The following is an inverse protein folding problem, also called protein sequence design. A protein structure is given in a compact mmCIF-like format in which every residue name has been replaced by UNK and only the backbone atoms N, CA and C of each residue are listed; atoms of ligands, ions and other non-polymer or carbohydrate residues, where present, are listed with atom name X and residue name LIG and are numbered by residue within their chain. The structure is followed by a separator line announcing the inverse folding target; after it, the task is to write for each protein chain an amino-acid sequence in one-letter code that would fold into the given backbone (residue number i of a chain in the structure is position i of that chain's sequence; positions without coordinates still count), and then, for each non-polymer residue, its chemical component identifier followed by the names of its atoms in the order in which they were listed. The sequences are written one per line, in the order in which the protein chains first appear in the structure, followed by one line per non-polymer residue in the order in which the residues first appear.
data_IF_496180793033
#
_entry.id   IF_496180793033
#
_cell.length_a   1.000
_cell.length_b   1.000
_cell.length_c   1.000
_cell.angle_alpha   90.00
_cell.angle_beta   90.00
_cell.angle_gamma   90.00
#
_symmetry.space_group_name_H-M   'P 1'
#
loop_
_entity.id
_entity.type
_entity.pdbx_description
1 polymer ?
#
# COMPACT_ATOMS: atom_id res chain seq x y z
N UNK A 1 -0.09 -9.68 7.01
CA UNK A 1 0.81 -9.41 5.73
C UNK A 1 0.29 -8.78 4.39
N UNK A 2 0.98 -7.78 4.00
CA UNK A 2 0.44 -7.04 2.72
C UNK A 2 0.82 -8.03 1.53
N UNK A 3 -0.57 -7.33 0.51
CA UNK A 3 0.29 -8.25 -1.01
C UNK A 3 0.79 -7.90 -1.80
N UNK A 4 2.17 -6.87 -1.43
CA UNK A 4 3.13 -6.61 -1.82
C UNK A 4 4.11 -7.64 -1.38
N UNK A 5 4.38 -8.08 -0.04
CA UNK A 5 4.85 -9.10 0.92
C UNK A 5 4.48 -10.53 0.08
N UNK A 6 3.35 -11.06 -0.74
CA UNK A 6 2.75 -12.23 -1.12
C UNK A 6 3.89 -12.05 -3.03
N UNK A 7 3.27 -11.08 -3.32
CA UNK A 7 4.08 -11.03 -4.79
C UNK A 7 5.42 -11.19 -4.71
N UNK A 8 6.40 -10.64 -3.91
CA UNK A 8 8.01 -10.30 -3.72
C UNK A 8 8.05 -11.87 -3.33
N UNK A 9 7.24 -12.63 -2.39
CA UNK A 9 7.38 -13.95 -1.39
C UNK A 9 7.17 -15.26 -3.07
N UNK A 10 6.53 -14.99 -4.14
CA UNK A 10 5.99 -15.76 -4.91
C UNK A 10 6.91 -15.76 -5.97
N UNK A 11 7.09 -14.45 -6.13
CA UNK A 11 8.30 -14.26 -7.24
C UNK A 11 9.36 -14.84 -6.91
N UNK A 12 10.00 -14.98 -5.95
CA UNK A 12 11.49 -15.38 -5.25
C UNK A 12 11.18 -16.85 -5.49
N UNK A 13 10.31 -17.75 -4.72
CA UNK A 13 9.39 -19.30 -4.97
C UNK A 13 9.48 -19.63 -6.05
N UNK A 14 8.89 -19.13 -7.20
CA UNK A 14 9.18 -19.36 -8.96
C UNK A 14 10.12 -19.39 -8.99
N UNK A 15 10.66 -18.84 -9.03
CA UNK A 15 12.60 -18.48 -9.42
C UNK A 15 12.99 -19.69 -8.77
N UNK A 16 13.10 -19.62 -7.66
CA UNK A 16 13.67 -20.76 -7.32
C UNK A 16 13.24 -22.67 -7.39
N UNK A 17 11.83 -22.47 -7.25
CA UNK A 17 11.35 -23.77 -7.81
C UNK A 17 12.05 -24.20 -9.38
N UNK A 18 11.89 -22.78 -9.97
CA UNK A 18 12.39 -23.43 -12.02
C UNK A 18 13.89 -23.69 -11.89
N UNK A 19 14.51 -22.83 -11.20
CA UNK A 19 16.20 -23.08 -10.51
C UNK A 19 15.81 -24.84 -10.21
N UNK A 20 15.73 -25.59 -9.58
CA UNK A 20 15.41 -26.69 -8.65
C UNK A 20 14.86 -27.70 -9.55
N UNK A 21 13.67 -27.42 -10.38
CA UNK A 21 13.43 -27.97 -11.80
C UNK A 21 14.45 -28.29 -12.81
N UNK A 22 14.93 -27.10 -13.36
CA UNK A 22 16.09 -27.22 -14.09
C UNK A 22 17.42 -28.10 -14.14
N UNK A 23 17.55 -28.17 -12.50
CA UNK A 23 18.84 -28.75 -12.35
C UNK A 23 18.22 -29.90 -11.82
N UNK A 24 17.15 -30.50 -11.16
CA UNK A 24 16.59 -32.11 -11.13
C UNK A 24 16.75 -32.58 -12.55
N UNK A 25 15.79 -31.95 -13.63
CA UNK A 25 16.18 -32.63 -15.29
C UNK A 25 17.21 -32.74 -15.45
N UNK A 26 18.24 -32.32 -15.43
CA UNK A 26 19.87 -32.25 -16.03
C UNK A 26 19.95 -33.12 -15.22
N UNK A 27 20.16 -33.67 -14.39
CA UNK A 27 20.18 -34.62 -13.57
C UNK A 27 19.94 -35.94 -13.66
N UNK A 28 18.51 -35.78 -13.90
CA UNK A 28 17.80 -36.86 -14.38
C UNK A 28 18.19 -37.41 -15.93
N UNK A 29 18.32 -36.59 -16.76
CA UNK A 29 18.78 -37.30 -18.12
C UNK A 29 20.45 -37.40 -17.82
N UNK A 30 20.98 -37.51 -16.90
CA UNK A 30 22.42 -37.84 -16.62
C UNK A 30 22.38 -39.28 -15.96
N UNK A 31 21.52 -39.42 -15.10
CA UNK A 31 21.40 -40.82 -14.48
C UNK A 31 21.13 -41.51 -15.38
N UNK A 32 20.03 -41.25 -16.29
CA UNK A 32 19.42 -41.95 -17.68
C UNK A 32 20.78 -42.70 -18.31
N UNK A 33 21.73 -41.46 -18.84
CA UNK A 33 22.33 -41.91 -19.92
C UNK A 33 23.94 -43.04 -18.95
N UNK A 34 23.59 -42.65 -17.97
CA UNK A 34 24.44 -43.69 -16.58
C UNK A 34 23.82 -44.93 -16.74
N UNK A 35 22.46 -45.31 -16.69
CA UNK A 35 22.00 -46.57 -16.59
C UNK A 35 22.06 -47.38 -18.05
N UNK A 36 21.74 -46.68 -18.92
CA UNK A 36 22.23 -47.44 -20.63
C UNK A 36 23.53 -47.99 -20.73
N UNK A 37 24.79 -47.78 -19.73
CA UNK A 37 25.78 -48.25 -19.76
C UNK A 37 25.82 -49.90 -19.14
N UNK A 38 24.97 -50.34 -18.25
CA UNK A 38 25.71 -51.46 -17.52
C UNK A 38 24.47 -52.26 -17.61
N UNK A 39 25.17 -53.02 -19.20
CA UNK A 39 24.66 -54.23 -19.59
C UNK A 39 25.39 -55.29 -19.09
N UNK A 40 24.92 -56.48 -18.76
CA UNK A 40 25.06 -57.48 -18.01
C UNK A 40 25.91 -58.65 -18.95
N UNK A 41 25.99 -58.40 -20.50
CA UNK A 41 26.35 -58.65 -21.71
C UNK A 41 27.64 -58.05 -22.10
N UNK A 42 28.81 -58.66 -22.49
CA UNK A 42 29.92 -57.78 -22.60
C UNK A 42 29.46 -57.24 -24.55
N UNK A 43 30.00 -56.00 -24.56
CA UNK A 43 29.10 -55.21 -26.04
C UNK A 43 30.35 -54.79 -26.85
N UNK A 44 31.49 -55.06 -26.18
CA UNK A 44 32.88 -54.42 -26.91
C UNK A 44 33.09 -55.19 -28.68
N UNK A 45 33.94 -54.37 -28.88
CA UNK A 45 34.23 -55.35 -30.65
C UNK A 45 35.14 -56.47 -30.54
N UNK A 46 36.06 -56.46 -29.66
CA UNK A 46 36.19 -57.70 -29.11
C UNK A 46 35.89 -59.05 -28.98
N UNK A 47 35.01 -58.98 -28.23
CA UNK A 47 33.85 -59.78 -27.87
C UNK A 47 32.77 -60.23 -28.89
N UNK A 48 32.49 -59.56 -29.75
CA UNK A 48 31.65 -59.09 -30.51
C UNK A 48 32.69 -60.04 -31.59
N UNK A 49 33.82 -59.95 -32.25
CA UNK A 49 34.47 -60.48 -32.64
C UNK A 49 35.10 -62.02 -32.40
N UNK A 50 35.31 -62.38 -31.28
CA UNK A 50 35.71 -63.61 -30.35
C UNK A 50 34.56 -64.26 -30.57
N UNK A 51 33.35 -63.61 -30.21
CA UNK A 51 31.83 -64.50 -30.43
C UNK A 51 31.40 -64.78 -31.92
N UNK A 52 31.30 -64.25 -32.82
CA UNK A 52 31.45 -64.27 -34.32
C UNK A 52 33.16 -65.53 -34.63
N UNK A 53 34.04 -65.19 -34.25
CA UNK A 53 34.67 -66.39 -34.24
C UNK A 53 34.51 -68.01 -33.38
N UNK A 54 33.99 -68.07 -32.71
CA UNK A 54 33.54 -69.18 -31.70
C UNK A 54 32.42 -69.93 -32.80
N UNK A 55 31.53 -68.97 -33.26
CA UNK A 55 29.93 -69.36 -33.68
C UNK A 55 30.72 -69.83 -34.93
N UNK A 56 31.69 -69.27 -35.72
CA UNK A 56 31.95 -69.63 -37.14
C UNK A 56 32.76 -71.45 -36.76
N UNK A 57 33.75 -70.92 -36.27
CA UNK A 57 33.98 -72.79 -35.59
C UNK A 57 33.33 -73.63 -35.47
N UNK A 58 31.68 -73.43 -34.56
CA UNK A 58 30.95 -73.69 -34.58
C UNK A 58 30.18 -74.53 -35.61
N UNK A 59 29.54 -73.69 -36.43
CA UNK A 59 28.66 -73.58 -37.24
C UNK A 59 29.44 -74.59 -38.61
N UNK A 60 30.99 -75.17 -38.25
CA UNK A 60 31.24 -75.47 -39.63
C UNK A 60 32.22 -76.44 -39.14
N UNK A 61 32.48 -76.96 -37.76
CA UNK A 61 33.47 -77.74 -37.34
C UNK A 61 32.79 -78.54 -36.42
N UNK A 62 31.37 -78.03 -36.28
CA UNK A 62 30.41 -78.80 -34.99
C UNK A 62 30.82 -78.95 -33.57
N UNK A 63 30.53 -79.57 -32.49
CA UNK A 63 30.54 -79.64 -31.09
C UNK A 63 31.66 -79.92 -30.85
N UNK A 64 32.56 -81.10 -31.35
CA UNK A 64 33.93 -80.88 -31.08
C UNK A 64 34.89 -80.22 -31.46
N UNK A 65 35.11 -79.28 -32.57
CA UNK A 65 35.67 -77.96 -32.95
C UNK A 65 35.50 -77.00 -32.33
N UNK A 66 34.22 -76.75 -31.45
CA UNK A 66 34.01 -76.03 -31.07
C UNK A 66 35.02 -76.29 -29.33
N UNK A 67 34.52 -77.23 -29.38
CA UNK A 67 35.09 -78.26 -27.98
C UNK A 67 36.18 -77.88 -27.60
N UNK A 68 37.27 -78.27 -28.58
CA UNK A 68 39.30 -78.09 -28.59
C UNK A 68 39.17 -76.57 -28.84
N UNK A 69 38.28 -75.55 -29.24
CA UNK A 69 38.56 -73.89 -29.29
C UNK A 69 38.40 -73.59 -27.96
N UNK A 70 37.60 -74.13 -27.19
CA UNK A 70 37.25 -73.59 -26.00
C UNK A 70 38.01 -73.76 -25.01
N UNK A 71 38.77 -75.02 -25.16
CA UNK A 71 39.60 -75.69 -24.71
C UNK A 71 41.24 -75.17 -24.74
N UNK A 72 41.24 -74.13 -25.74
CA UNK A 72 42.36 -74.10 -26.31
C UNK A 72 42.74 -72.61 -26.35
N UNK A 73 41.10 -71.62 -25.39
CA UNK A 73 41.03 -70.44 -25.02
C UNK A 73 42.43 -69.49 -24.36
N UNK A 74 42.74 -68.79 -25.22
CA UNK A 74 43.79 -67.81 -24.75
C UNK A 74 43.64 -67.27 -22.97
N UNK A 75 44.27 -67.52 -22.24
CA UNK A 75 44.43 -67.13 -21.05
C UNK A 75 43.98 -66.01 -20.85
N UNK A 76 45.01 -64.94 -21.60
CA UNK A 76 45.17 -63.33 -22.17
C UNK A 76 43.81 -62.82 -22.48
N UNK A 77 42.75 -63.55 -23.18
CA UNK A 77 41.64 -63.29 -23.08
C UNK A 77 40.37 -63.41 -22.44
N UNK A 78 40.95 -63.26 -21.28
CA UNK A 78 39.62 -63.92 -20.64
C UNK A 78 38.93 -65.15 -20.62
N UNK A 79 37.76 -64.87 -19.95
CA UNK A 79 36.94 -66.55 -20.19
C UNK A 79 36.71 -66.66 -21.57
N UNK A 80 36.56 -67.92 -22.04
CA UNK A 80 35.78 -68.07 -23.56
C UNK A 80 34.10 -67.87 -23.32
N UNK A 81 33.51 -67.94 -24.60
CA UNK A 81 31.80 -67.88 -24.37
C UNK A 81 31.14 -69.08 -24.17
N UNK A 82 30.31 -68.38 -23.25
CA UNK A 82 29.35 -69.61 -22.58
C UNK A 82 28.12 -69.68 -23.99
N UNK A 83 28.13 -71.09 -24.17
CA UNK A 83 27.36 -72.12 -24.55
C UNK A 83 26.36 -72.69 -24.01
N UNK A 84 24.97 -71.80 -24.36
CA UNK A 84 23.81 -72.82 -23.15
C UNK A 84 22.68 -73.00 -23.63
N UNK A 85 22.29 -73.84 -23.24
CA UNK A 85 20.89 -74.49 -24.32
C UNK A 85 19.55 -73.84 -23.74
N UNK A 86 18.28 -74.19 -24.21
CA UNK A 86 17.15 -74.12 -23.92
C UNK A 86 16.93 -73.94 -22.46
N UNK A 87 17.25 -74.92 -21.40
CA UNK A 87 17.40 -74.81 -19.80
C UNK A 87 18.47 -73.54 -19.34
N UNK A 88 19.02 -72.98 -19.93
CA UNK A 88 20.01 -72.46 -18.89
C UNK A 88 21.33 -72.89 -18.82
N UNK A 89 21.66 -74.38 -19.00
CA UNK A 89 22.72 -74.62 -18.53
C UNK A 89 24.03 -74.42 -19.64
N UNK A 90 25.07 -74.58 -19.33
CA UNK A 90 26.48 -74.58 -20.38
C UNK A 90 27.07 -75.52 -20.33
N UNK A 91 27.12 -75.60 -22.16
CA UNK A 91 27.26 -77.59 -22.65
C UNK A 91 28.93 -77.35 -21.86
N UNK A 92 29.53 -76.61 -21.48
CA UNK A 92 31.19 -77.33 -20.55
C UNK A 92 30.94 -77.02 -18.80
N UNK A 93 29.75 -77.00 -18.62
CA UNK A 93 29.94 -77.22 -16.77
C UNK A 93 29.78 -75.75 -16.30
N UNK A 94 29.71 -75.01 -16.74
CA UNK A 94 30.19 -73.42 -16.05
C UNK A 94 28.81 -72.59 -15.51
N UNK A 95 29.67 -71.31 -14.59
CA UNK A 95 27.87 -70.94 -14.14
C UNK A 95 27.00 -70.11 -15.16
N UNK A 96 26.40 -69.88 -15.38
CA UNK A 96 25.71 -68.90 -16.17
C UNK A 96 24.60 -68.06 -15.13
N UNK A 97 25.80 -66.50 -15.22
CA UNK A 97 24.57 -65.98 -14.75
C UNK A 97 23.53 -65.36 -15.07
N UNK A 98 22.11 -65.43 -14.61
CA UNK A 98 20.85 -65.66 -14.78
C UNK A 98 20.60 -64.20 -15.35
N UNK A 99 20.88 -62.90 -15.32
CA UNK A 99 20.93 -61.50 -15.95
C UNK A 99 21.15 -61.87 -17.33
N UNK A 100 22.76 -62.26 -17.35
CA UNK A 100 23.62 -62.12 -18.68
C UNK A 100 23.03 -63.22 -19.79
N UNK A 101 22.08 -64.75 -19.00
CA UNK A 101 21.21 -65.14 -20.17
C UNK A 101 19.60 -64.22 -20.68
N UNK A 102 19.03 -63.76 -19.37
CA UNK A 102 18.20 -63.00 -19.99
C UNK A 102 18.06 -61.67 -21.10
N UNK A 103 19.24 -61.40 -20.10
CA UNK A 103 19.92 -59.91 -21.55
C UNK A 103 20.06 -60.72 -23.01
N UNK A 104 21.28 -61.76 -23.35
CA UNK A 104 21.58 -62.48 -24.27
C UNK A 104 20.21 -62.84 -24.96
N UNK A 105 19.18 -63.73 -24.35
CA UNK A 105 17.60 -63.90 -25.13
C UNK A 105 16.90 -62.82 -25.75
N UNK A 106 16.84 -61.84 -24.56
CA UNK A 106 16.51 -60.15 -25.28
C UNK A 106 17.36 -59.50 -26.61
N UNK A 107 18.53 -59.57 -26.02
CA UNK A 107 19.19 -59.49 -27.63
C UNK A 107 18.76 -59.89 -28.70
N UNK A 108 19.06 -61.31 -28.66
CA UNK A 108 18.55 -62.21 -29.76
C UNK A 108 17.40 -61.85 -30.02
N UNK A 109 15.99 -61.60 -29.35
CA UNK A 109 14.64 -61.11 -30.13
C UNK A 109 15.24 -60.02 -30.76
N UNK A 110 15.56 -59.14 -30.29
CA UNK A 110 15.64 -57.58 -30.94
C UNK A 110 16.52 -57.64 -32.24
N UNK A 111 17.19 -58.66 -32.32
CA UNK A 111 17.98 -58.21 -33.46
C UNK A 111 17.28 -58.82 -35.30
N UNK A 112 17.15 -57.47 -35.57
CA UNK A 112 16.39 -57.85 -37.27
C UNK A 112 17.62 -56.91 -38.29
N UNK A 113 18.80 -57.10 -37.96
CA UNK A 113 19.18 -56.39 -39.03
C UNK A 113 20.89 -56.89 -38.80
N UNK A 114 22.13 -56.07 -39.38
CA UNK A 114 23.37 -56.67 -39.60
C UNK A 114 23.99 -57.69 -38.90
N UNK A 115 24.69 -58.59 -39.23
CA UNK A 115 25.24 -59.65 -38.75
C UNK A 115 26.27 -59.74 -37.93
N UNK A 116 27.06 -58.05 -38.05
CA UNK A 116 28.53 -57.66 -38.01
C UNK A 116 28.22 -57.38 -36.61
N UNK A 117 27.72 -56.90 -35.39
CA UNK A 117 27.26 -56.58 -34.45
C UNK A 117 26.58 -57.09 -33.19
N UNK A 118 26.42 -58.72 -33.91
CA UNK A 118 25.56 -59.10 -32.71
C UNK A 118 25.93 -59.40 -31.47
N UNK A 119 25.20 -59.93 -30.46
CA UNK A 119 25.83 -59.37 -28.94
C UNK A 119 25.49 -61.26 -28.29
N UNK A 120 24.93 -61.61 -29.17
CA UNK A 120 24.68 -63.06 -29.18
C UNK A 120 24.31 -63.90 -30.38
N UNK A 121 24.65 -65.31 -29.94
CA UNK A 121 24.66 -65.56 -31.55
C UNK A 121 23.54 -67.12 -30.95
N UNK A 122 22.55 -67.43 -31.80
CA UNK A 122 22.43 -69.05 -31.82
C UNK A 122 22.88 -69.90 -32.88
N UNK A 123 23.27 -71.17 -32.15
CA UNK A 123 23.94 -72.27 -32.79
C UNK A 123 23.04 -73.30 -32.95
N UNK A 124 23.19 -74.49 -33.59
CA UNK A 124 22.43 -75.71 -33.66
C UNK A 124 24.20 -77.00 -33.65
N UNK A 125 23.85 -78.04 -32.70
CA UNK A 125 25.16 -78.95 -33.20
C UNK A 125 24.40 -80.01 -34.41
N UNK A 126 25.08 -80.94 -34.60
CA UNK A 126 24.75 -81.80 -35.01
C UNK A 126 23.74 -83.20 -34.61
N UNK A 127 23.62 -82.73 -33.66
CA UNK A 127 21.99 -83.33 -33.25
C UNK A 127 20.32 -83.04 -33.23
N UNK A 128 20.84 -81.45 -33.57
CA UNK A 128 19.47 -80.49 -33.97
C UNK A 128 19.57 -79.71 -32.71
N UNK A 129 20.10 -79.73 -31.96
CA UNK A 129 19.90 -79.04 -30.56
C UNK A 129 20.19 -77.41 -30.29
N UNK A 130 19.29 -76.49 -30.17
CA UNK A 130 19.74 -75.28 -30.38
C UNK A 130 20.60 -74.83 -29.18
N UNK A 131 22.10 -73.94 -29.32
CA UNK A 131 22.50 -73.20 -28.23
C UNK A 131 22.26 -72.18 -28.29
N UNK A 132 22.67 -71.29 -27.37
CA UNK A 132 23.08 -69.71 -27.41
C UNK A 132 24.35 -69.67 -27.15
N UNK A 133 24.85 -68.57 -27.78
CA UNK A 133 26.51 -68.21 -27.41
C UNK A 133 26.25 -66.87 -26.85
N UNK A 134 27.10 -66.46 -26.04
CA UNK A 134 27.14 -64.85 -25.57
C UNK A 134 28.19 -64.77 -24.46
N UNK A 135 28.93 -63.59 -24.38
CA UNK A 135 30.08 -63.53 -23.66
C UNK A 135 29.12 -62.57 -22.13
N UNK A 136 29.45 -63.07 -20.82
CA UNK A 136 29.00 -62.67 -19.61
C UNK A 136 30.02 -61.13 -19.56
N UNK A 137 29.23 -60.12 -18.70
CA UNK A 137 30.15 -58.32 -18.40
C UNK A 137 31.35 -59.20 -17.85
N UNK A 138 32.76 -58.89 -18.07
CA UNK A 138 33.64 -58.64 -17.51
C UNK A 138 34.48 -60.03 -17.80
N UNK A 139 33.52 -61.03 -18.51
CA UNK A 139 34.58 -62.57 -19.26
C UNK A 139 35.58 -61.72 -19.83
N UNK A 140 35.75 -61.07 -20.75
CA UNK A 140 36.56 -60.19 -21.67
C UNK A 140 37.51 -60.01 -21.02
N UNK A 141 38.98 -59.92 -21.17
CA UNK A 141 40.00 -58.90 -20.75
C UNK A 141 39.80 -58.06 -21.71
N UNK A 142 38.85 -56.65 -21.99
CA UNK A 142 38.54 -55.92 -22.86
C UNK A 142 40.02 -54.65 -21.80
N UNK A 143 40.79 -54.15 -22.66
CA UNK A 143 41.92 -53.32 -22.31
C UNK A 143 40.64 -52.02 -21.48
N UNK A 144 41.09 -51.35 -20.27
CA UNK A 144 40.18 -50.13 -20.08
C UNK A 144 40.15 -50.11 -20.88
N UNK A 145 38.59 -49.16 -21.29
CA UNK A 145 38.32 -48.48 -22.60
C UNK A 145 38.68 -46.89 -21.69
N UNK A 146 39.50 -46.55 -22.65
CA UNK A 146 39.99 -45.00 -22.19
C UNK A 146 38.78 -44.06 -22.21
N UNK A 147 38.57 -44.23 -20.63
CA UNK A 147 37.14 -43.22 -20.65
C UNK A 147 37.09 -42.42 -21.40
N UNK A 148 36.07 -42.71 -22.37
CA UNK A 148 35.93 -41.08 -23.17
C UNK A 148 36.45 -40.39 -22.11
N UNK A 149 37.10 -39.41 -22.66
CA UNK A 149 37.41 -38.09 -21.53
C UNK A 149 35.59 -37.69 -21.99
N UNK A 150 34.98 -37.83 -20.49
CA UNK A 150 33.54 -37.30 -20.48
C UNK A 150 33.67 -36.05 -21.56
N UNK A 151 32.73 -36.39 -22.83
CA UNK A 151 32.78 -35.39 -23.74
C UNK A 151 31.74 -34.38 -23.05
N UNK A 152 32.33 -33.28 -22.12
CA UNK A 152 31.54 -32.87 -21.20
C UNK A 152 30.55 -32.33 -22.67
N UNK A 153 29.35 -32.52 -22.54
CA UNK A 153 27.92 -32.05 -23.81
C UNK A 153 27.58 -30.73 -22.67
N UNK A 154 28.76 -29.91 -22.67
CA UNK A 154 28.08 -28.53 -22.10
C UNK A 154 27.16 -28.16 -22.59
N UNK A 155 26.55 -28.51 -23.56
CA UNK A 155 24.82 -28.11 -23.80
C UNK A 155 23.64 -28.32 -22.88
N UNK A 156 24.26 -29.10 -22.42
CA UNK A 156 23.12 -29.14 -20.85
C UNK A 156 22.62 -28.60 -19.90
N UNK A 157 23.95 -28.15 -19.35
CA UNK A 157 24.34 -27.18 -18.56
C UNK A 157 24.52 -25.69 -19.09
N UNK A 158 24.31 -25.58 -19.87
CA UNK A 158 25.22 -24.32 -20.62
C UNK A 158 23.40 -23.68 -21.12
N UNK A 159 22.52 -25.06 -21.54
CA UNK A 159 21.08 -24.40 -21.62
C UNK A 159 20.45 -24.11 -20.58
N UNK A 160 20.77 -24.74 -19.49
CA UNK A 160 20.17 -24.86 -18.07
C UNK A 160 20.29 -23.45 -17.31
N UNK A 161 21.85 -23.02 -17.52
CA UNK A 161 22.33 -21.80 -17.27
C UNK A 161 21.70 -20.46 -18.03
N UNK A 162 21.58 -20.49 -19.41
CA UNK A 162 20.95 -19.55 -20.13
C UNK A 162 19.20 -19.51 -20.17
N UNK A 163 19.20 -20.26 -19.51
CA UNK A 163 17.54 -20.06 -18.85
C UNK A 163 17.04 -19.38 -17.86
N UNK A 164 18.32 -19.93 -17.06
CA UNK A 164 18.42 -19.07 -15.60
C UNK A 164 18.79 -18.05 -15.39
N UNK A 165 19.61 -17.68 -16.37
CA UNK A 165 20.02 -16.14 -16.70
C UNK A 165 18.64 -15.52 -17.01
N UNK A 166 17.80 -15.88 -18.41
CA UNK A 166 16.98 -15.48 -18.98
C UNK A 166 15.76 -15.19 -17.83
N UNK A 167 15.44 -16.04 -17.30
CA UNK A 167 14.63 -16.06 -15.92
C UNK A 167 15.09 -15.05 -14.81
N UNK A 168 15.86 -15.16 -14.55
CA UNK A 168 16.61 -13.94 -13.74
C UNK A 168 15.99 -12.84 -14.30
N UNK A 169 16.67 -12.19 -14.73
CA UNK A 169 16.83 -11.02 -16.06
C UNK A 169 14.96 -10.68 -16.64
N UNK A 170 14.43 -11.56 -16.22
CA UNK A 170 12.55 -11.15 -16.78
C UNK A 170 12.38 -10.99 -15.42
N UNK A 171 12.44 -12.03 -14.20
CA UNK A 171 12.26 -11.32 -12.84
C UNK A 171 12.57 -10.16 -12.50
N UNK A 172 14.10 -9.61 -12.68
CA UNK A 172 14.68 -8.62 -12.22
C UNK A 172 14.04 -7.29 -13.38
N UNK A 173 13.22 -7.64 -14.07
CA UNK A 173 12.39 -6.26 -15.09
C UNK A 173 11.76 -6.07 -14.37
N UNK A 174 10.61 -7.36 -13.96
CA UNK A 174 9.59 -7.46 -13.30
C UNK A 174 9.30 -6.52 -12.40
N UNK A 175 9.92 -6.89 -11.21
CA UNK A 175 10.58 -6.27 -10.21
C UNK A 175 11.13 -5.02 -10.36
N UNK A 176 11.70 -4.48 -10.96
CA UNK A 176 12.13 -2.80 -11.61
C UNK A 176 10.95 -2.01 -11.93
N UNK A 177 9.91 -2.50 -12.62
CA UNK A 177 8.92 -2.42 -13.22
C UNK A 177 7.42 -2.04 -12.02
N UNK A 178 7.47 -2.82 -11.69
CA UNK A 178 6.51 -3.04 -10.44
C UNK A 178 6.47 -2.58 -9.45
N UNK A 179 7.95 -2.09 -8.74
CA UNK A 179 8.74 -1.56 -7.79
C UNK A 179 9.39 -0.40 -7.71
N UNK A 180 10.46 -0.71 -8.20
CA UNK A 180 11.46 0.48 -8.51
C UNK A 180 11.16 1.85 -9.01
N UNK A 181 10.39 1.53 -9.71
CA UNK A 181 9.75 2.93 -10.78
C UNK A 181 8.39 3.20 -9.85
N UNK A 182 7.40 2.45 -9.14
CA UNK A 182 7.03 3.47 -8.12
C UNK A 182 7.51 4.33 -6.72
N UNK A 183 8.33 3.44 -6.59
CA UNK A 183 8.74 4.21 -5.06
C UNK A 183 9.42 5.08 -5.83
N UNK A 184 10.47 5.21 -6.61
CA UNK A 184 11.45 6.39 -7.19
C UNK A 184 10.24 7.40 -7.36
N UNK A 185 8.93 7.19 -8.09
CA UNK A 185 7.84 8.44 -8.53
C UNK A 185 7.39 9.13 -6.86
N UNK A 186 6.93 7.98 -6.22
CA UNK A 186 7.08 8.87 -4.33
C UNK A 186 8.00 9.39 -4.05
N UNK A 187 8.64 8.81 -4.70
CA UNK A 187 10.37 10.07 -3.68
C UNK A 187 10.21 11.32 -4.24
N UNK A 188 10.09 11.36 -5.85
CA UNK A 188 10.19 12.63 -6.40
C UNK A 188 8.95 13.65 -6.12
N UNK A 189 7.79 13.00 -6.12
CA UNK A 189 6.82 13.31 -5.62
C UNK A 189 7.07 14.15 -4.07
N UNK A 190 7.29 13.46 -2.80
CA UNK A 190 7.66 13.69 -1.89
C UNK A 190 8.73 15.09 -1.89
N UNK A 191 9.46 14.95 -2.48
CA UNK A 191 10.85 15.88 -2.86
C UNK A 191 9.75 17.31 -3.35
N UNK A 192 9.76 17.35 -4.51
CA UNK A 192 8.55 17.96 -5.08
C UNK A 192 7.58 18.82 -4.00
N UNK A 193 7.00 17.78 -3.10
CA UNK A 193 5.92 18.51 -2.10
C UNK A 193 6.73 19.13 -1.18
N UNK A 194 7.79 18.55 -0.58
CA UNK A 194 9.10 19.44 0.65
C UNK A 194 9.64 20.75 -0.15
N UNK A 195 9.65 20.71 -1.74
CA UNK A 195 9.71 21.80 -2.22
C UNK A 195 8.71 23.42 -2.55
N UNK A 196 7.12 22.82 -1.76
CA UNK A 196 6.26 23.52 -1.97
C UNK A 196 5.51 23.27 -3.33
N UNK A 197 5.95 22.46 -4.06
CA UNK A 197 5.17 21.82 -5.19
C UNK A 197 3.71 21.45 -5.13
N UNK A 198 2.53 22.09 -4.43
CA UNK A 198 1.59 20.90 -3.76
C UNK A 198 0.50 20.21 -5.02
N UNK A 199 0.74 20.58 -6.27
CA UNK A 199 0.10 20.41 -7.47
C UNK A 199 0.26 19.33 -7.61
N UNK A 200 1.18 17.95 -7.44
CA UNK A 200 2.05 17.08 -7.74
C UNK A 200 1.14 16.09 -7.27
N UNK A 201 0.33 14.83 -8.29
CA UNK A 201 -0.25 14.03 -7.53
C UNK A 201 0.62 12.87 -8.28
N UNK A 202 0.51 11.23 -7.66
CA UNK A 202 0.55 10.36 -7.86
C UNK A 202 0.26 9.18 -7.97
N UNK A 203 -1.34 9.41 -7.58
CA UNK A 203 -2.53 8.00 -7.68
C UNK A 203 -2.22 7.80 -9.18
N UNK A 204 -2.60 9.01 -10.22
CA UNK A 204 -2.83 8.96 -11.31
C UNK A 204 -2.03 8.08 -11.75
N UNK A 205 -0.82 7.93 -11.71
CA UNK A 205 0.20 7.31 -12.24
C UNK A 205 0.30 5.71 -11.57
N UNK A 206 -0.33 5.41 -10.91
CA UNK A 206 -0.56 4.41 -10.20
C UNK A 206 -2.29 3.79 -10.26
N UNK A 207 -2.76 4.08 -11.42
CA UNK A 207 -4.00 3.86 -11.76
C UNK A 207 -4.48 2.70 -12.16
N UNK A 208 -4.99 1.63 -11.29
CA UNK A 208 -5.21 0.34 -10.97
C UNK A 208 -5.07 -0.53 -10.28
N UNK A 209 -3.79 0.00 -9.42
CA UNK A 209 -2.90 -0.38 -8.25
C UNK A 209 -3.64 -0.56 -7.01
N UNK A 210 -4.43 -1.63 -6.70
CA UNK A 210 -4.91 -2.39 -5.35
C UNK A 210 -3.83 -2.65 -4.38
N UNK A 211 -2.57 -2.26 -4.38
CA UNK A 211 -1.84 -3.05 -3.75
C UNK A 211 -1.47 -2.24 -2.45
N UNK A 212 0.00 -2.13 -1.71
CA UNK A 212 0.07 -1.45 -0.68
C UNK A 212 0.77 -0.09 -1.55
N UNK A 213 1.42 -0.26 -2.24
CA UNK A 213 1.93 0.82 -3.31
C UNK A 213 0.97 1.87 -3.70
N UNK A 214 0.03 1.00 -4.33
CA UNK A 214 -1.28 2.16 -4.60
C UNK A 214 -2.37 2.77 -3.32
N UNK A 215 -1.66 2.10 -2.07
CA UNK A 215 -2.79 2.79 -1.18
C UNK A 215 -1.96 3.84 -0.20
N UNK A 216 -0.07 3.86 -0.65
CA UNK A 216 0.57 4.78 -0.07
C UNK A 216 0.68 6.35 -1.14
N UNK A 217 0.01 5.57 -2.31
CA UNK A 217 -0.06 6.99 -3.64
C UNK A 217 -1.41 7.59 -3.06
N UNK A 218 -2.21 6.82 -2.91
CA UNK A 218 -3.52 7.45 -2.78
C UNK A 218 -3.79 8.73 -0.67
N UNK A 219 -3.07 8.10 -0.17
CA UNK A 219 -2.71 8.61 1.11
C UNK A 219 -2.03 9.95 1.01
N UNK A 220 -0.58 9.78 -0.02
CA UNK A 220 0.39 10.81 -0.18
C UNK A 220 -1.11 12.19 -1.08
N UNK A 221 -1.58 11.72 -1.81
CA UNK A 221 -2.48 12.95 -2.81
C UNK A 221 -3.18 13.24 -1.87
N UNK A 222 -3.85 12.09 -0.81
CA UNK A 222 -4.66 13.05 0.30
C UNK A 222 -4.43 13.92 1.26
N UNK A 223 -2.57 13.98 1.81
CA UNK A 223 -1.57 14.33 2.73
C UNK A 223 -1.60 15.72 1.65
N UNK A 224 -1.31 15.47 0.43
CA UNK A 224 -0.85 16.48 -0.57
C UNK A 224 -1.87 17.67 -0.43
N UNK A 225 -3.48 17.36 -0.71
CA UNK A 225 -4.89 18.24 -0.77
C UNK A 225 -4.86 18.76 0.40
N UNK A 226 -4.48 18.46 1.70
CA UNK A 226 -4.79 18.78 2.68
C UNK A 226 -3.81 19.92 3.00
N UNK A 227 -2.56 19.71 2.46
CA UNK A 227 -1.81 21.03 2.50
C UNK A 227 -1.72 22.15 1.80
N UNK A 228 -1.70 21.88 0.44
CA UNK A 228 -2.91 22.67 -0.81
C UNK A 228 -3.99 23.61 0.11
N UNK A 229 -4.81 23.36 0.23
CA UNK A 229 -6.09 23.52 1.10
C UNK A 229 -5.58 24.77 2.21
N UNK A 230 -4.85 23.55 3.30
CA UNK A 230 -4.29 25.12 4.65
C UNK A 230 -2.97 25.93 3.93
N UNK A 231 -2.29 25.65 2.97
CA UNK A 231 -1.35 26.58 2.53
C UNK A 231 -2.65 28.01 2.10
N UNK A 232 -3.02 27.33 0.80
CA UNK A 232 -4.44 28.44 0.36
C UNK A 232 -4.94 28.77 1.42
N UNK A 233 -5.82 28.74 2.29
CA UNK A 233 -6.26 29.48 3.22
C UNK A 233 -5.46 29.90 4.02
N UNK A 234 -4.54 30.24 4.63
CA UNK A 234 -3.17 30.60 5.45
C UNK A 234 -3.27 32.21 4.40
N UNK A 235 -3.27 31.87 2.67
CA UNK A 235 -2.82 32.73 1.90
C UNK A 235 -3.59 33.77 1.85
N UNK A 236 -5.13 33.32 1.75
CA UNK A 236 -6.54 33.75 1.63
C UNK A 236 -6.36 35.12 3.04
N UNK A 237 -6.50 34.28 3.82
CA UNK A 237 -6.36 35.34 4.87
C UNK A 237 -5.17 36.35 5.67
N UNK A 238 -4.35 35.98 4.90
CA UNK A 238 -3.42 36.91 5.12
C UNK A 238 -3.52 38.29 4.17
N UNK A 239 -3.96 37.96 2.94
CA UNK A 239 -4.54 38.99 2.01
C UNK A 239 -5.68 39.97 2.74
N UNK A 240 -6.15 39.15 2.80
CA UNK A 240 -7.99 39.35 3.44
C UNK A 240 -7.33 40.49 4.92
N UNK A 241 -6.54 40.45 5.63
CA UNK A 241 -5.62 40.91 7.06
C UNK A 241 -5.24 42.19 6.46
N UNK A 242 -4.46 42.07 5.21
CA UNK A 242 -3.72 42.95 4.58
C UNK A 242 -4.74 44.49 4.05
N UNK A 243 -5.78 43.64 3.47
CA UNK A 243 -6.51 44.51 2.57
C UNK A 243 -7.59 45.37 3.97
N UNK A 244 -8.33 44.74 4.93
CA UNK A 244 -8.40 45.40 5.90
C UNK A 244 -7.81 45.95 6.95
N UNK A 245 -6.90 46.09 6.80
CA UNK A 245 -5.65 46.79 7.28
C UNK A 245 -5.53 47.98 6.80
N UNK A 246 -5.46 48.27 5.69
CA UNK A 246 -4.86 49.12 4.79
C UNK A 246 -6.05 49.94 4.73
N UNK A 247 -7.31 50.37 4.38
CA UNK A 247 -8.24 50.62 5.17
C UNK A 247 -8.22 52.11 6.58
N UNK A 248 -8.34 51.18 7.48
CA UNK A 248 -8.45 52.18 8.48
C UNK A 248 -6.73 53.19 8.81
N UNK A 249 -5.77 52.60 8.41
CA UNK A 249 -4.49 52.95 8.23
C UNK A 249 -4.72 54.25 7.54
N UNK A 250 -5.34 53.99 6.23
CA UNK A 250 -5.67 55.28 4.98
C UNK A 250 -6.32 56.44 5.88
N UNK A 251 -7.47 55.88 6.74
CA UNK A 251 -7.95 56.79 7.33
C UNK A 251 -7.63 57.67 9.03
N UNK A 252 -6.75 57.35 9.42
CA UNK A 252 -5.87 57.40 10.32
C UNK A 252 -4.72 58.59 9.34
N UNK A 253 -3.76 57.90 8.34
CA UNK A 253 -3.57 59.16 7.79
C UNK A 253 -4.24 60.73 7.23
N UNK A 254 -5.39 60.68 6.70
CA UNK A 254 -6.55 61.77 6.53
C UNK A 254 -6.44 62.57 7.51
N UNK A 255 -7.11 61.59 8.70
CA UNK A 255 -7.29 62.55 10.47
C UNK A 255 -6.21 63.24 10.34
N UNK A 256 -4.91 62.62 10.52
CA UNK A 256 -3.76 62.82 11.35
C UNK A 256 -3.30 64.68 10.06
N UNK A 257 -3.51 64.21 8.49
CA UNK A 257 -3.49 65.46 7.46
C UNK A 257 -4.43 66.58 8.09
N UNK A 258 -5.80 66.10 8.02
CA UNK A 258 -6.52 67.25 8.66
C UNK A 258 -6.45 68.05 10.17
N UNK A 259 -5.88 67.35 11.28
CA UNK A 259 -5.57 67.90 11.95
C UNK A 259 -4.25 68.85 12.38
N UNK A 260 -3.45 68.68 10.68
CA UNK A 260 -2.26 69.59 10.42
C UNK A 260 -2.78 70.55 9.63
N UNK A 261 -3.95 70.73 9.32
CA UNK A 261 -4.27 72.04 8.08
C UNK A 261 -5.05 72.46 8.51
N UNK A 262 -5.84 72.18 9.92
CA UNK A 262 -7.16 73.13 10.41
C UNK A 262 -7.18 72.69 11.90
N UNK A 263 -6.63 73.85 12.86
CA UNK A 263 -6.04 73.78 14.41
C UNK A 263 -7.61 73.81 15.17
N UNK A 264 -8.47 74.30 14.15
CA UNK A 264 -9.78 74.24 14.86
C UNK A 264 -10.82 72.59 14.72
N UNK A 265 -10.16 72.19 14.18
CA UNK A 265 -10.69 70.77 13.77
C UNK A 265 -9.79 69.65 14.73
N UNK A 266 -9.09 69.60 15.40
CA UNK A 266 -7.91 68.84 15.95
C UNK A 266 -8.45 68.12 16.96
N UNK A 267 -9.58 68.53 18.01
CA UNK A 267 -10.18 67.80 18.32
C UNK A 267 -10.74 66.52 17.92
N UNK A 268 -11.72 66.74 17.14
CA UNK A 268 -12.11 66.10 16.23
C UNK A 268 -11.66 64.93 15.05
N UNK A 269 -10.54 65.73 14.85
CA UNK A 269 -9.31 64.50 14.17
C UNK A 269 -8.93 63.55 15.20
N UNK A 270 -8.57 63.65 16.23
CA UNK A 270 -8.05 63.20 17.46
C UNK A 270 -9.07 62.22 17.81
N UNK A 271 -10.46 62.37 17.89
CA UNK A 271 -11.17 61.55 18.47
C UNK A 271 -12.09 60.37 16.96
N UNK A 272 -11.01 61.07 15.77
CA UNK A 272 -11.58 59.99 14.90
C UNK A 272 -10.21 58.98 15.14
N UNK A 273 -8.82 59.39 15.24
CA UNK A 273 -7.57 58.53 15.44
C UNK A 273 -7.74 57.53 16.53
N UNK A 274 -8.20 57.97 17.60
CA UNK A 274 -8.62 57.16 18.36
C UNK A 274 -9.37 55.93 17.80
N UNK A 275 -10.90 56.34 17.66
CA UNK A 275 -11.64 55.26 17.24
C UNK A 275 -10.52 54.32 16.45
N UNK A 276 -10.18 54.85 15.33
CA UNK A 276 -9.44 53.70 14.15
C UNK A 276 -8.48 53.14 14.95
N UNK A 277 -8.06 53.32 16.07
CA UNK A 277 -6.62 52.55 16.28
C UNK A 277 -7.17 51.89 17.82
N UNK A 278 -8.68 52.27 18.10
CA UNK A 278 -9.06 51.02 18.81
C UNK A 278 -9.97 50.36 17.61
N UNK A 279 -10.45 50.17 16.63
CA UNK A 279 -10.51 49.39 15.62
C UNK A 279 -9.33 48.55 15.37
N UNK A 280 -8.38 49.00 14.97
CA UNK A 280 -7.20 48.15 15.32
C UNK A 280 -6.56 47.00 15.48
N UNK A 281 -6.65 47.21 16.72
CA UNK A 281 -6.30 46.81 18.14
C UNK A 281 -7.34 45.22 18.36
N UNK A 282 -8.98 45.61 18.06
CA UNK A 282 -9.47 44.79 17.54
C UNK A 282 -9.70 44.15 16.46
N UNK A 283 -9.01 44.86 15.41
CA UNK A 283 -8.80 43.34 14.29
C UNK A 283 -8.09 42.79 14.43
N UNK A 284 -6.40 43.33 15.28
CA UNK A 284 -5.62 42.47 15.39
C UNK A 284 -5.69 41.15 16.51
N UNK A 285 -6.21 41.48 17.65
CA UNK A 285 -6.83 41.09 18.21
C UNK A 285 -7.90 39.26 17.90
N UNK A 286 -8.48 39.73 16.98
CA UNK A 286 -9.62 38.65 16.47
C UNK A 286 -8.53 38.18 15.81
N UNK A 287 -7.75 38.22 14.61
CA UNK A 287 -7.02 37.93 14.27
C UNK A 287 -5.87 36.87 14.40
N UNK A 288 -5.11 37.56 16.09
CA UNK A 288 -4.50 36.34 16.42
C UNK A 288 -5.28 35.19 17.40
N UNK A 289 -6.81 35.53 17.46
CA UNK A 289 -7.57 34.38 18.40
C UNK A 289 -7.62 33.53 17.20
N UNK A 290 -8.12 34.14 15.88
CA UNK A 290 -8.44 33.01 15.04
C UNK A 290 -7.16 31.81 14.40
N UNK A 291 -5.75 32.68 14.60
CA UNK A 291 -4.48 31.88 14.27
C UNK A 291 -3.86 30.74 15.67
N UNK A 292 -4.54 31.76 16.48
CA UNK A 292 -4.66 30.85 17.91
C UNK A 292 -5.25 29.30 17.99
N UNK A 293 -6.75 29.60 17.83
CA UNK A 293 -7.42 28.45 17.45
C UNK A 293 -7.08 27.58 16.34
N UNK A 294 -6.78 27.72 15.12
CA UNK A 294 -5.40 26.90 14.78
C UNK A 294 -4.78 25.37 15.25
N UNK A 295 -4.11 26.60 16.10
CA UNK A 295 -3.27 25.51 17.05
C UNK A 295 -3.35 24.48 17.97
N UNK A 296 -4.57 25.42 18.23
CA UNK A 296 -5.34 24.35 19.46
C UNK A 296 -6.25 23.26 19.13
N UNK A 297 -6.73 22.97 18.16
CA UNK A 297 -7.50 21.75 17.37
C UNK A 297 -7.16 20.46 17.80
N UNK A 298 -5.74 20.70 18.08
CA UNK A 298 -4.60 19.18 18.46
C UNK A 298 -4.35 18.70 19.87
N UNK A 299 -4.94 19.65 20.73
CA UNK A 299 -4.73 19.88 22.33
C UNK A 299 -5.87 19.66 22.80
N UNK A 300 -5.76 18.44 24.11
CA UNK A 300 -7.19 18.08 24.65
C UNK A 300 -7.40 19.72 25.57
N UNK A 301 -8.60 19.69 26.26
CA UNK A 301 -9.03 20.85 26.67
C UNK A 301 -8.77 20.15 27.90
N UNK A 302 -8.79 21.04 28.92
CA UNK A 302 -8.09 20.81 30.42
C UNK A 302 -8.82 21.37 31.18
N UNK A 303 -10.14 22.07 31.09
CA UNK A 303 -10.61 22.57 32.11
C UNK A 303 -12.60 22.22 32.43
N UNK A 304 -13.12 21.97 33.72
CA UNK A 304 -14.17 22.08 33.38
C UNK A 304 -15.44 22.73 33.51
N UNK A 305 -16.18 23.14 32.41
CA UNK A 305 -17.05 24.12 32.49
C UNK A 305 -18.76 24.05 32.51
N UNK A 306 -19.22 24.61 33.12
CA UNK A 306 -21.02 24.38 33.15
C UNK A 306 -21.33 25.19 32.17
N UNK A 307 -21.63 24.43 31.20
CA UNK A 307 -22.18 25.48 30.30
C UNK A 307 -23.21 26.17 30.16
N UNK A 308 -24.30 25.97 31.29
CA UNK A 308 -25.26 26.94 31.62
C UNK A 308 -24.91 28.02 32.19
N UNK A 309 -24.12 27.66 32.71
CA UNK A 309 -23.54 29.15 34.09
C UNK A 309 -22.66 30.52 33.23
N UNK A 310 -21.89 29.76 31.99
CA UNK A 310 -20.91 30.20 30.76
C UNK A 310 -21.99 30.88 29.83
N UNK A 311 -22.88 30.08 28.90
CA UNK A 311 -24.28 31.07 28.36
C UNK A 311 -25.41 32.13 28.92
N UNK A 312 -25.39 32.22 30.29
CA UNK A 312 -26.27 32.88 31.58
C UNK A 312 -25.37 34.38 31.68
N UNK A 313 -23.90 33.71 31.56
CA UNK A 313 -22.93 35.12 31.51
C UNK A 313 -23.00 35.84 30.49
N UNK A 314 -22.81 35.02 29.21
CA UNK A 314 -22.81 35.60 27.93
C UNK A 314 -24.16 36.89 27.45
N UNK A 315 -25.38 36.22 27.92
CA UNK A 315 -26.49 36.55 27.89
C UNK A 315 -27.03 37.75 29.17
N UNK A 316 -26.40 37.86 30.24
CA UNK A 316 -25.99 39.07 30.79
C UNK A 316 -25.53 40.20 30.71
N UNK A 317 -24.46 40.23 30.12
CA UNK A 317 -23.07 40.93 29.33
C UNK A 317 -24.70 41.48 28.28
N UNK A 318 -25.01 40.75 26.82
CA UNK A 318 -26.10 40.88 26.05
C UNK A 318 -26.87 41.82 26.27
N UNK A 319 -27.79 41.29 27.66
CA UNK A 319 -28.52 42.29 27.96
C UNK A 319 -28.41 43.81 28.51
N UNK A 320 -27.22 43.74 29.02
CA UNK A 320 -26.56 45.09 29.48
C UNK A 320 -26.17 46.41 28.24
N UNK A 321 -25.87 45.70 27.27
CA UNK A 321 -25.30 46.24 26.05
C UNK A 321 -26.66 46.51 25.54
N UNK A 322 -27.76 45.69 25.27
CA UNK A 322 -29.10 45.65 24.92
C UNK A 322 -29.80 46.83 25.60
N UNK A 323 -29.41 47.40 26.50
CA UNK A 323 -30.56 48.08 27.65
C UNK A 323 -30.92 49.33 26.98
N UNK A 324 -29.47 50.44 26.49
CA UNK A 324 -29.56 51.51 25.63
C UNK A 324 -29.91 51.33 24.21
N UNK A 325 -30.40 49.91 23.72
CA UNK A 325 -31.24 49.73 22.62
C UNK A 325 -32.24 49.76 21.64
N UNK A 326 -33.22 49.29 23.24
CA UNK A 326 -34.49 49.03 23.04
C UNK A 326 -34.59 47.28 22.48
N UNK A 327 -33.38 46.47 22.36
CA UNK A 327 -33.18 45.37 22.22
C UNK A 327 -33.42 44.60 23.46
N UNK A 328 -34.18 42.91 23.02
CA UNK A 328 -33.90 41.71 24.70
C UNK A 328 -33.46 40.63 23.84
N UNK A 329 -32.79 40.21 25.27
CA UNK A 329 -31.92 39.17 25.43
C UNK A 329 -32.89 37.97 26.22
N UNK A 330 -33.45 36.43 25.75
CA UNK A 330 -33.83 36.01 26.49
C UNK A 330 -32.78 34.75 26.34
N UNK A 331 -32.76 33.64 27.08
CA UNK A 331 -32.19 32.77 27.82
C UNK A 331 -33.38 31.91 28.22
N UNK A 332 -32.99 30.37 27.09
CA UNK A 332 -34.33 29.06 28.03
C UNK A 332 -32.98 27.81 27.69
N UNK A 333 -33.66 27.53 28.71
CA UNK A 333 -32.85 25.85 29.36
C UNK A 333 -34.11 24.58 29.67
N UNK A 334 -33.76 23.42 28.51
CA UNK A 334 -34.72 22.71 29.01
C UNK A 334 -33.90 21.60 30.44
N UNK A 335 -32.82 22.04 30.38
CA UNK A 335 -31.97 20.77 31.45
C UNK A 335 -31.85 21.28 32.74
N UNK A 336 -32.48 20.35 33.69
CA UNK A 336 -32.41 20.94 35.56
C UNK A 336 -31.15 20.26 35.37
N UNK A 337 -30.26 21.69 36.58
CA UNK A 337 -28.92 20.86 37.23
C UNK A 337 -27.47 21.50 36.40
N UNK A 338 -26.64 21.25 36.83
CA UNK A 338 -25.55 22.08 36.37
C UNK A 338 -25.10 20.91 34.96
N UNK A 339 -24.36 21.52 33.70
CA UNK A 339 -24.03 20.70 32.84
C UNK A 339 -22.68 20.74 32.24
N UNK A 340 -21.82 20.29 33.16
CA UNK A 340 -20.27 20.23 32.90
C UNK A 340 -19.96 19.36 31.78
N UNK A 341 -18.96 20.55 31.29
CA UNK A 341 -18.51 20.07 29.69
C UNK A 341 -16.89 20.08 29.93
N UNK A 342 -16.22 19.25 29.30
CA UNK A 342 -14.70 18.85 29.03
C UNK A 342 -14.35 20.42 28.56
N UNK A 343 -13.68 21.67 28.30
CA UNK A 343 -13.87 22.81 27.64
C UNK A 343 -12.99 23.41 27.74
N UNK A 344 -12.48 24.59 26.88
CA UNK A 344 -11.99 25.71 27.14
C UNK A 344 -12.40 26.86 27.22
N UNK A 345 -13.01 27.28 28.36
CA UNK A 345 -14.22 28.11 29.03
C UNK A 345 -13.91 29.48 28.31
N UNK A 346 -13.18 30.24 28.28
CA UNK A 346 -12.75 31.50 27.08
C UNK A 346 -12.70 31.51 25.94
N UNK A 347 -12.76 30.09 25.27
CA UNK A 347 -12.94 29.92 23.45
C UNK A 347 -14.23 29.83 23.37
N UNK A 348 -15.14 28.92 24.26
CA UNK A 348 -16.74 28.65 24.35
C UNK A 348 -17.29 30.04 24.79
N UNK A 349 -17.09 30.95 25.59
CA UNK A 349 -17.33 32.36 26.18
C UNK A 349 -17.58 32.91 24.90
N UNK A 350 -16.20 33.20 24.22
CA UNK A 350 -15.92 34.04 22.61
C UNK A 350 -16.72 33.73 21.96
N UNK A 351 -17.22 32.30 21.81
CA UNK A 351 -17.86 32.02 20.48
C UNK A 351 -18.96 32.06 20.37
N UNK A 352 -19.77 32.21 22.25
CA UNK A 352 -21.35 32.30 22.17
C UNK A 352 -21.40 34.01 21.96
N UNK A 353 -20.35 34.99 22.86
CA UNK A 353 -20.41 36.06 22.97
C UNK A 353 -20.58 36.48 21.65
N UNK A 354 -19.62 35.97 20.38
CA UNK A 354 -19.48 36.90 18.83
C UNK A 354 -21.12 36.00 18.44
N UNK A 355 -21.77 35.06 18.51
CA UNK A 355 -22.85 34.86 17.68
C UNK A 355 -24.00 35.96 18.44
N UNK A 356 -23.66 35.82 19.90
CA UNK A 356 -25.25 36.63 20.48
C UNK A 356 -24.70 38.33 20.00
N UNK A 357 -23.71 38.67 19.74
CA UNK A 357 -23.41 40.02 19.44
C UNK A 357 -23.81 40.53 18.32
N UNK A 358 -23.17 38.99 17.36
CA UNK A 358 -24.06 39.68 16.01
C UNK A 358 -25.92 39.44 15.74
N UNK A 359 -26.58 38.52 16.13
CA UNK A 359 -27.32 38.60 16.32
C UNK A 359 -28.30 39.71 16.92
N UNK A 360 -27.59 40.17 17.98
CA UNK A 360 -28.28 41.90 18.55
C UNK A 360 -27.97 42.57 17.49
N UNK A 361 -26.81 42.72 16.93
CA UNK A 361 -26.57 43.93 15.62
C UNK A 361 -27.56 43.98 14.60
N UNK A 362 -28.08 42.54 13.94
CA UNK A 362 -29.13 42.27 13.40
C UNK A 362 -30.07 42.43 13.49
N UNK A 363 -30.89 42.45 14.55
CA UNK A 363 -32.10 42.58 15.06
C UNK A 363 -32.74 43.67 15.19
N UNK A 364 -34.02 43.95 14.97
CA UNK A 364 -34.75 45.40 14.70
C UNK A 364 -34.75 45.83 16.53
N UNK A 365 -35.14 46.83 16.62
CA UNK A 365 -35.07 48.55 18.00
C UNK A 365 -37.12 47.42 18.06
N UNK A 366 -37.11 46.96 19.50
CA UNK A 366 -38.14 46.55 19.90
C UNK A 366 -38.28 45.11 19.87
N UNK A 367 -37.51 44.06 19.56
CA UNK A 367 -37.54 42.62 19.03
C UNK A 367 -36.40 42.23 19.90
N UNK A 368 -36.92 40.91 19.62
CA UNK A 368 -35.73 39.41 20.62
C UNK A 368 -34.59 38.81 20.28
N UNK A 369 -33.96 38.74 20.60
CA UNK A 369 -32.93 37.18 20.45
C UNK A 369 -32.69 35.97 21.42
N UNK A 370 -33.24 35.37 20.81
CA UNK A 370 -33.28 34.42 21.95
C UNK A 370 -32.48 33.07 21.95
N UNK A 371 -31.77 32.90 22.68
CA UNK A 371 -30.86 31.83 23.10
C UNK A 371 -31.47 30.69 24.01
N UNK A 372 -31.43 29.47 23.21
CA UNK A 372 -31.98 28.14 23.93
C UNK A 372 -30.54 27.02 23.88
N UNK A 373 -30.90 26.01 24.90
CA UNK A 373 -30.40 25.42 25.53
C UNK A 373 -30.86 24.05 25.56
N UNK A 374 -30.63 23.00 24.96
CA UNK A 374 -31.42 21.73 24.60
C UNK A 374 -30.53 20.36 24.58
N UNK A 375 -30.65 19.34 25.83
CA UNK A 375 -29.83 18.61 25.83
C UNK A 375 -30.27 17.13 25.31
N UNK A 376 -29.83 17.10 23.89
CA UNK A 376 -30.30 15.62 23.22
C UNK A 376 -29.37 14.37 23.89
N UNK A 377 -30.63 13.85 24.82
CA UNK A 377 -30.04 12.64 25.41
C UNK A 377 -29.90 11.22 24.66
N UNK A 378 -30.67 11.15 23.31
CA UNK A 378 -30.26 9.87 22.22
C UNK A 378 -28.83 10.28 21.44
N UNK A 379 -28.27 11.62 21.45
CA UNK A 379 -27.42 11.82 21.06
C UNK A 379 -25.93 12.32 21.38
N UNK A 380 -26.11 12.22 22.63
CA UNK A 380 -25.43 12.57 24.08
C UNK A 380 -24.68 13.66 23.46
N UNK A 381 -25.09 14.62 23.09
CA UNK A 381 -24.60 16.34 22.85
C UNK A 381 -25.82 17.37 23.22
N UNK A 382 -24.96 18.36 23.31
CA UNK A 382 -25.30 19.97 23.52
C UNK A 382 -26.07 20.17 22.55
N UNK A 383 -27.29 20.79 22.24
CA UNK A 383 -27.82 21.77 21.27
C UNK A 383 -28.10 23.00 21.70
N UNK A 384 -27.30 24.06 21.00
CA UNK A 384 -27.50 25.62 21.46
C UNK A 384 -28.07 25.72 20.19
N UNK A 385 -29.21 27.27 20.36
CA UNK A 385 -29.43 27.90 19.16
C UNK A 385 -29.78 29.59 19.58
N UNK A 386 -28.82 29.97 18.64
CA UNK A 386 -28.68 31.78 18.80
C UNK A 386 -30.10 32.32 17.64
N UNK A 387 -31.09 32.65 17.91
CA UNK A 387 -32.10 33.04 16.86
C UNK A 387 -32.74 34.81 17.22
N UNK A 388 -32.02 35.29 15.99
CA UNK A 388 -32.28 36.87 15.90
C UNK A 388 -33.93 37.00 14.96
N UNK A 389 -34.16 38.39 14.96
CA UNK A 389 -35.48 38.64 14.46
C UNK A 389 -34.68 39.85 13.37
N UNK A 390 -33.54 39.25 12.82
CA UNK A 390 -32.94 40.16 11.41
C UNK A 390 -33.90 40.07 9.92
N UNK A 391 -33.33 40.69 9.02
CA UNK A 391 -33.49 39.65 7.67
C UNK A 391 -32.96 38.63 7.57
N UNK A 392 -32.43 37.74 8.36
CA UNK A 392 -32.07 36.87 7.73
C UNK A 392 -30.96 36.77 6.50
N UNK A 393 -30.28 35.54 5.95
CA UNK A 393 -28.98 35.54 4.93
C UNK A 393 -29.66 34.88 3.70
N UNK A 394 -29.23 35.20 2.23
CA UNK A 394 -29.50 34.35 1.41
C UNK A 394 -29.13 32.76 1.66
N UNK A 395 -30.12 32.07 0.59
CA UNK A 395 -29.79 30.72 0.82
C UNK A 395 -28.56 30.25 0.38
N UNK A 396 -27.95 30.60 -0.61
CA UNK A 396 -26.42 30.46 -0.92
C UNK A 396 -25.21 31.04 -0.28
N UNK A 397 -25.73 31.67 1.02
CA UNK A 397 -24.56 32.34 1.48
C UNK A 397 -24.29 31.85 2.92
N UNK A 398 -25.58 31.00 3.15
CA UNK A 398 -25.64 30.49 5.06
C UNK A 398 -24.61 30.15 5.68
N UNK A 399 -23.74 28.92 4.20
CA UNK A 399 -22.34 28.59 4.93
C UNK A 399 -21.32 29.77 4.40
N UNK A 400 -21.26 30.49 3.78
CA UNK A 400 -19.95 31.20 3.81
C UNK A 400 -20.11 32.30 4.96
N UNK A 401 -21.47 32.66 5.25
CA UNK A 401 -21.01 33.73 6.08
C UNK A 401 -19.96 33.36 7.62
N UNK A 402 -19.57 31.94 7.74
CA UNK A 402 -18.83 31.86 8.64
C UNK A 402 -17.15 31.81 8.34
N UNK A 403 -16.64 32.24 6.66
CA UNK A 403 -15.61 32.14 6.47
C UNK A 403 -14.98 33.71 6.80
N UNK A 404 -13.72 33.39 6.85
CA UNK A 404 -13.40 34.66 7.51
C UNK A 404 -13.40 36.20 6.38
N UNK A 405 -13.68 37.58 6.99
CA UNK A 405 -13.69 38.31 6.35
C UNK A 405 -15.10 38.47 5.62
N UNK A 406 -16.10 37.08 5.55
CA UNK A 406 -17.65 37.46 5.15
C UNK A 406 -17.91 38.72 5.39
N UNK A 407 -18.57 39.41 4.16
CA UNK A 407 -19.87 40.33 4.42
C UNK A 407 -21.08 40.00 3.65
N UNK A 408 -22.18 40.19 4.22
CA UNK A 408 -23.48 39.97 3.24
C UNK A 408 -23.38 41.42 2.65
N UNK A 409 -23.97 41.67 2.02
CA UNK A 409 -24.22 43.00 0.78
C UNK A 409 -24.94 44.01 1.42
N UNK A 410 -25.64 43.69 2.37
CA UNK A 410 -26.79 44.28 3.16
C UNK A 410 -25.72 45.00 4.23
N UNK A 411 -24.58 44.65 5.11
CA UNK A 411 -24.27 44.86 6.06
C UNK A 411 -23.30 46.42 6.18
N UNK A 412 -23.95 47.37 6.08
CA UNK A 412 -23.56 48.62 6.50
C UNK A 412 -22.98 48.58 8.06
N UNK A 413 -22.81 47.83 8.78
CA UNK A 413 -22.24 47.61 10.19
C UNK A 413 -20.58 48.24 10.43
N UNK A 414 -20.45 48.10 11.77
CA UNK A 414 -18.74 47.50 12.70
C UNK A 414 -18.72 46.39 12.78
N UNK A 415 -17.87 45.81 11.86
CA UNK A 415 -17.12 44.42 12.37
C UNK A 415 -16.11 44.65 10.95
N UNK A 416 -15.71 43.44 11.36
CA UNK A 416 -14.19 42.59 10.14
C UNK A 416 -15.09 41.45 9.79
N UNK A 417 -15.91 40.78 10.10
CA UNK A 417 -16.77 39.65 9.25
C UNK A 417 -15.76 38.29 9.98
N UNK A 418 -15.00 38.41 11.41
CA UNK A 418 -14.02 37.79 11.96
C UNK A 418 -15.19 36.60 12.75
N UNK A 419 -15.80 37.16 13.53
CA UNK A 419 -16.92 36.82 14.60
C UNK A 419 -17.41 35.30 14.72
N UNK A 420 -18.06 35.11 13.45
CA UNK A 420 -18.71 34.09 13.09
C UNK A 420 -17.58 33.04 12.89
N UNK A 421 -16.45 33.22 12.00
CA UNK A 421 -15.49 32.24 11.76
C UNK A 421 -14.78 31.67 12.96
N UNK A 422 -14.41 32.80 13.93
CA UNK A 422 -14.06 32.83 15.74
C UNK A 422 -14.78 31.55 16.31
N UNK A 423 -16.11 32.03 16.24
CA UNK A 423 -16.92 30.73 16.81
C UNK A 423 -17.35 29.54 15.97
N UNK A 424 -16.84 29.60 14.44
CA UNK A 424 -17.21 28.59 14.44
C UNK A 424 -15.83 27.45 14.40
N UNK A 425 -15.03 28.03 14.51
CA UNK A 425 -13.18 27.14 14.87
C UNK A 425 -13.25 27.28 16.13
N UNK A 426 -13.77 27.79 16.83
CA UNK A 426 -14.02 27.05 18.78
C UNK A 426 -14.72 26.22 18.67
N UNK A 427 -15.91 26.19 18.04
CA UNK A 427 -16.49 25.45 18.27
C UNK A 427 -16.62 23.76 17.84
N UNK A 428 -15.38 23.99 16.58
CA UNK A 428 -14.60 22.58 15.82
C UNK A 428 -14.11 22.16 16.76
N UNK A 429 -13.18 23.23 17.51
CA UNK A 429 -12.02 22.73 18.49
C UNK A 429 -12.43 22.21 19.80
N UNK A 430 -13.71 21.99 19.75
CA UNK A 430 -14.21 21.18 20.97
C UNK A 430 -15.03 20.08 20.35
N UNK A 431 -14.74 19.79 19.36
CA UNK A 431 -15.39 18.86 18.43
C UNK A 431 -16.60 18.99 18.05
N UNK A 432 -17.16 19.97 18.22
CA UNK A 432 -18.92 19.91 18.16
C UNK A 432 -18.75 20.54 16.39
N UNK A 433 -19.86 21.58 16.43
CA UNK A 433 -20.78 21.68 14.81
C UNK A 433 -21.58 22.64 14.87
N UNK A 434 -21.36 23.56 14.21
CA UNK A 434 -21.96 25.00 14.23
C UNK A 434 -22.39 25.10 12.76
N UNK A 435 -23.88 25.68 12.13
CA UNK A 435 -24.34 25.75 10.75
C UNK A 435 -25.52 26.75 11.37
N UNK A 436 -25.91 27.49 10.20
CA UNK A 436 -27.20 28.36 10.20
C UNK A 436 -28.01 28.00 9.45
N UNK A 437 -29.21 28.61 9.86
CA UNK A 437 -30.68 28.61 8.85
C UNK A 437 -31.32 29.76 9.11
N UNK A 438 -32.28 30.24 7.90
CA UNK A 438 -33.22 31.25 8.02
C UNK A 438 -34.26 30.49 9.01
N UNK A 439 -34.70 31.81 9.90
CA UNK A 439 -36.07 31.15 10.93
C UNK A 439 -37.17 30.40 9.56
N UNK A 440 -37.95 29.76 10.45
CA UNK A 440 -39.07 28.98 9.10
C UNK A 440 -40.12 29.79 9.66
N UNK A 441 -40.21 30.54 10.79
CA UNK A 441 -41.39 31.25 11.22
C UNK A 441 -41.08 32.72 11.39
N UNK A 442 -41.34 33.70 10.44
CA UNK A 442 -41.27 35.40 10.98
C UNK A 442 -39.80 35.24 10.30
N UNK A 443 -38.91 36.71 9.92
CA UNK A 443 -37.33 36.93 9.49
C UNK A 443 -36.75 36.94 10.36
N UNK A 444 -35.39 35.93 10.21
CA UNK A 444 -34.35 36.36 11.04
C UNK A 444 -33.40 35.27 10.26
N UNK A 445 -32.32 34.99 11.37
CA UNK A 445 -31.49 33.86 11.62
C UNK A 445 -31.33 33.02 12.72
N UNK A 446 -31.31 32.03 12.24
CA UNK A 446 -31.10 30.45 13.76
C UNK A 446 -29.86 29.98 13.28
N UNK A 447 -28.81 30.44 14.33
CA UNK A 447 -27.62 30.39 14.38
C UNK A 447 -27.08 28.54 15.46
N UNK A 448 -26.90 27.66 15.41
CA UNK A 448 -26.97 26.55 15.67
C UNK A 448 -25.87 26.05 16.35
N UNK A 449 -25.59 25.57 17.20
CA UNK A 449 -24.16 24.59 17.89
C UNK A 449 -24.42 23.38 18.54
N UNK A 450 -23.69 22.75 18.13
CA UNK A 450 -23.83 21.32 18.85
C UNK A 450 -22.74 20.71 19.21
N UNK A 451 -22.73 20.79 20.91
CA UNK A 451 -21.20 20.41 21.53
C UNK A 451 -21.37 18.87 22.03
N UNK A 452 -20.41 17.99 22.04
CA UNK A 452 -20.37 16.26 22.79
C UNK A 452 -20.11 16.36 23.72
N UNK A 453 -21.34 15.69 24.42
CA UNK A 453 -20.93 15.64 25.84
C UNK A 453 -19.30 14.76 26.02
N UNK A 454 -18.86 14.83 26.32
CA UNK A 454 -17.38 13.66 26.71
C UNK A 454 -18.43 13.19 27.99
N UNK A 455 -18.83 11.96 28.24
CA UNK A 455 -19.11 11.34 29.86
C UNK A 455 -18.17 11.28 30.31
N UNK A 456 -17.58 12.25 31.51
CA UNK A 456 -17.12 11.45 32.59
C UNK A 456 -17.84 10.94 33.65
N UNK A 457 -17.85 10.25 33.11
CA UNK A 457 -18.09 9.03 34.73
C UNK A 457 -17.34 9.57 35.42
N UNK A 458 -17.79 10.60 36.51
CA UNK A 458 -17.86 10.55 37.72
C UNK A 458 -18.00 9.04 38.71
N UNK A 459 -16.93 8.13 39.06
CA UNK A 459 -16.98 7.36 39.25
C UNK A 459 -16.93 7.66 41.32
N UNK A 460 -18.49 8.41 41.69
CA UNK A 460 -18.71 7.96 42.84
C UNK A 460 -17.82 6.97 43.92
N UNK A 461 -16.74 8.25 44.37
CA UNK A 461 -15.63 7.42 45.44
C UNK A 461 -17.13 7.24 46.75
#
# INVERSE_FOLDING_TARGET
MGRLFWKIFAGFWITLLLTVIGVSAALMIREEARRSEESAIATGPRSTYALRMAWTVASFGGGEALAKYVAQWPVREGEPPLVVDAGGNDRFGRAVPAEALEQARAALAAETGNDRRRKARRWKDDAGKEWLMFFPQGSTREPPRASPVPEFRLEGPILAALAALLASVLVSALLARNFSRPIHRLQGAFQAASDGQLNVRVAQGMAGRRDELGQLGREFDGMVQKLQQLVGSQNRLMHDVSHELRSPLARLQVAVGLARQNPAQVETALSRIEREAERLDELVGEVLTLARLEGLMRQPAEDYVDLIELLDSVVEDARFEAEGSGRKVMFSTSHEGELVIRARGELLHRAFDNVVRNALRHTPVDSLVEVSLVHQARADSMHITVADAGPGVPENELESIFDPFHRGESAGGAGYGLGLAIARRAIEAHGGRMWAQNRQQGSGLEVHFRLPLEQTSLKTV
#
